data_IF_589504220049
#
_entry.id   IF_589504220049
#
_cell.length_a   1.000
_cell.length_b   1.000
_cell.length_c   1.000
_cell.angle_alpha   90.00
_cell.angle_beta   90.00
_cell.angle_gamma   90.00
#
_symmetry.space_group_name_H-M   'P 1'
#
loop_
_entity.id
_entity.type
_entity.pdbx_description
1 polymer ?
#
# COMPACT_ATOMS: atom_id res chain seq x y z
N UNK A 1 30.23 -0.83 17.50
CA UNK A 1 31.59 -1.74 17.89
C UNK A 1 30.87 -3.42 17.57
N UNK A 2 29.40 -3.24 18.05
CA UNK A 2 28.74 -4.28 18.20
C UNK A 2 28.46 -5.00 17.06
N UNK A 3 27.82 -4.30 16.22
CA UNK A 3 27.45 -4.51 15.00
C UNK A 3 28.36 -5.05 13.93
N UNK A 4 29.84 -4.40 13.78
CA UNK A 4 30.73 -5.13 12.94
C UNK A 4 31.02 -6.23 13.21
N UNK A 5 31.06 -7.07 14.69
CA UNK A 5 31.28 -8.11 15.07
C UNK A 5 30.62 -9.42 14.67
N UNK A 6 28.88 -9.25 14.42
CA UNK A 6 27.95 -9.89 13.58
C UNK A 6 28.38 -10.45 11.94
N UNK A 7 28.41 -9.17 11.46
CA UNK A 7 29.16 -9.41 9.76
C UNK A 7 29.57 -9.75 10.05
N UNK A 8 31.33 -10.14 10.71
CA UNK A 8 32.21 -10.93 10.45
C UNK A 8 32.19 -12.40 10.96
N UNK A 9 30.91 -12.73 11.87
CA UNK A 9 30.32 -14.03 12.14
C UNK A 9 29.83 -14.91 10.88
N UNK A 10 29.17 -14.23 10.36
CA UNK A 10 28.27 -14.44 9.03
C UNK A 10 29.27 -14.97 7.93
N UNK A 11 30.42 -14.47 7.37
CA UNK A 11 31.52 -14.31 6.55
C UNK A 11 32.21 -15.79 6.80
N UNK A 12 32.14 -15.45 8.06
CA UNK A 12 33.15 -17.41 8.77
C UNK A 12 32.22 -18.79 8.51
N UNK A 13 30.73 -18.16 8.34
CA UNK A 13 29.73 -20.00 8.59
C UNK A 13 29.85 -20.10 6.95
N UNK A 14 30.02 -19.45 5.98
CA UNK A 14 29.32 -19.76 4.59
C UNK A 14 30.33 -20.02 3.61
N UNK A 15 31.93 -19.73 4.17
CA UNK A 15 33.26 -20.38 3.24
C UNK A 15 33.08 -20.13 1.81
N UNK A 16 32.14 -19.20 1.37
CA UNK A 16 32.25 -18.46 -0.20
C UNK A 16 32.45 -17.74 -0.24
N UNK A 17 33.75 -16.83 -0.99
CA UNK A 17 34.45 -15.82 -1.05
C UNK A 17 34.55 -15.82 -2.51
N UNK A 18 34.24 -15.38 -3.67
CA UNK A 18 34.61 -15.06 -4.64
C UNK A 18 36.34 -14.81 -5.38
N UNK A 19 36.75 -15.84 -6.05
CA UNK A 19 37.86 -14.92 -6.56
C UNK A 19 37.81 -13.85 -6.97
N UNK A 20 38.12 -12.48 -6.78
CA UNK A 20 38.36 -11.54 -7.91
C UNK A 20 39.95 -12.00 -8.35
N UNK A 21 40.19 -12.78 -9.88
CA UNK A 21 40.96 -13.10 -10.78
C UNK A 21 41.45 -11.85 -11.27
N UNK A 22 42.80 -10.95 -11.13
CA UNK A 22 43.66 -10.26 -11.24
C UNK A 22 43.81 -10.33 -13.31
N UNK A 23 43.84 -9.11 -12.92
CA UNK A 23 44.60 -8.35 -14.63
C UNK A 23 45.80 -8.79 -15.24
N UNK A 24 45.89 -9.66 -15.98
CA UNK A 24 46.64 -9.91 -17.25
C UNK A 24 46.56 -11.10 -17.66
N UNK A 25 45.86 -10.85 -19.34
CA UNK A 25 45.78 -11.38 -20.55
C UNK A 25 45.80 -10.21 -21.61
N UNK A 26 45.96 -9.23 -21.46
CA UNK A 26 45.96 -8.01 -23.09
C UNK A 26 46.85 -8.12 -23.31
N UNK A 27 47.73 -9.20 -24.20
CA UNK A 27 48.66 -8.65 -25.28
C UNK A 27 48.89 -9.83 -26.04
N UNK A 28 48.53 -9.80 -27.49
CA UNK A 28 49.27 -10.39 -28.88
C UNK A 28 47.99 -11.32 -29.74
N UNK A 29 47.34 -10.25 -30.23
CA UNK A 29 48.01 -10.50 -31.75
C UNK A 29 47.08 -9.29 -32.63
N UNK A 30 48.26 -8.74 -33.50
CA UNK A 30 48.14 -8.21 -34.51
C UNK A 30 47.84 -8.87 -36.04
N UNK A 31 46.83 -8.78 -36.54
CA UNK A 31 47.30 -8.73 -37.93
C UNK A 31 46.17 -7.95 -38.64
N UNK A 32 46.09 -7.21 -39.71
CA UNK A 32 45.36 -6.38 -40.31
C UNK A 32 44.96 -7.17 -41.48
N UNK A 33 43.32 -6.66 -41.91
CA UNK A 33 43.21 -6.28 -43.54
C UNK A 33 41.92 -4.89 -43.25
N UNK A 34 42.72 -4.34 -44.08
CA UNK A 34 42.46 -2.94 -44.30
C UNK A 34 41.00 -3.32 -45.92
N UNK A 35 40.09 -2.29 -45.48
CA UNK A 35 39.06 -1.94 -46.59
C UNK A 35 37.96 -2.67 -46.64
N UNK A 36 36.39 -1.64 -46.03
CA UNK A 36 36.03 -1.19 -46.74
C UNK A 36 35.01 0.34 -46.49
N UNK A 37 34.97 1.54 -47.03
CA UNK A 37 34.37 2.51 -46.19
C UNK A 37 32.88 2.51 -46.31
N UNK A 38 32.55 3.64 -45.49
CA UNK A 38 31.17 4.30 -45.78
C UNK A 38 29.56 2.99 -45.73
N UNK A 39 28.92 2.74 -44.46
CA UNK A 39 27.35 3.13 -44.54
C UNK A 39 27.29 3.44 -42.74
N UNK A 40 27.28 4.51 -42.72
CA UNK A 40 26.34 4.57 -40.74
C UNK A 40 25.25 5.20 -41.09
N UNK A 41 24.35 3.37 -40.97
CA UNK A 41 23.16 3.43 -40.35
C UNK A 41 23.02 4.07 -39.56
N UNK A 42 21.80 5.02 -38.80
CA UNK A 42 21.52 5.38 -37.70
C UNK A 42 20.97 4.11 -36.99
N UNK A 43 21.27 3.86 -35.76
CA UNK A 43 20.88 2.56 -35.05
C UNK A 43 18.99 3.15 -34.92
N UNK A 44 18.19 1.97 -35.29
CA UNK A 44 17.04 2.93 -34.98
C UNK A 44 17.21 2.41 -33.47
N UNK A 45 16.34 3.64 -33.03
CA UNK A 45 16.13 4.43 -31.55
C UNK A 45 14.61 2.93 -31.85
N UNK A 46 14.86 1.42 -30.91
CA UNK A 46 13.78 1.00 -30.52
C UNK A 46 12.68 2.30 -29.06
N UNK A 47 12.04 2.82 -29.73
CA UNK A 47 11.39 3.22 -28.97
C UNK A 47 10.62 2.75 -27.52
N UNK A 48 10.79 2.20 -26.64
CA UNK A 48 10.53 1.81 -25.71
C UNK A 48 8.65 2.45 -25.92
N UNK A 49 8.05 0.79 -25.58
CA UNK A 49 6.86 1.01 -25.79
C UNK A 49 6.03 2.31 -25.20
N UNK A 50 5.65 2.97 -25.59
CA UNK A 50 3.86 3.97 -25.22
C UNK A 50 3.64 3.62 -23.67
N UNK A 51 4.08 4.29 -22.52
CA UNK A 51 3.32 3.48 -21.89
C UNK A 51 1.91 3.80 -21.98
N UNK A 52 1.21 2.84 -21.63
CA UNK A 52 -0.24 3.05 -21.97
C UNK A 52 -0.88 4.10 -21.27
N UNK A 53 -1.39 5.11 -21.31
CA UNK A 53 -2.62 6.00 -20.38
C UNK A 53 -3.23 5.09 -19.71
N UNK A 54 -3.34 5.82 -18.28
CA UNK A 54 -4.38 5.27 -17.03
C UNK A 54 -5.46 5.93 -17.87
N UNK A 55 -6.15 4.84 -17.67
CA UNK A 55 -7.89 4.87 -17.57
C UNK A 55 -8.53 3.97 -17.17
N UNK A 56 -9.43 4.62 -16.53
CA UNK A 56 -10.54 4.27 -15.43
C UNK A 56 -12.22 4.39 -16.18
N UNK A 57 -12.98 3.27 -15.97
CA UNK A 57 -14.32 3.71 -16.05
C UNK A 57 -15.09 3.48 -14.41
N UNK A 58 -16.12 4.19 -14.02
CA UNK A 58 -17.08 4.91 -13.17
C UNK A 58 -18.31 3.98 -13.30
N UNK A 59 -19.14 3.50 -12.49
CA UNK A 59 -20.61 3.34 -12.29
C UNK A 59 -21.05 5.17 -12.12
N UNK A 60 -22.07 5.34 -12.74
CA UNK A 60 -22.93 6.75 -12.90
C UNK A 60 -23.28 7.12 -11.81
N UNK A 61 -23.53 6.43 -10.44
CA UNK A 61 -23.96 7.00 -9.18
C UNK A 61 -22.62 7.31 -8.31
N UNK A 62 -21.59 6.87 -8.38
CA UNK A 62 -20.25 7.00 -7.66
C UNK A 62 -19.92 8.10 -6.97
N UNK A 63 -19.65 9.26 -8.46
CA UNK A 63 -19.75 10.62 -8.27
C UNK A 63 -20.47 11.10 -6.81
N UNK A 64 -22.17 10.82 -7.34
CA UNK A 64 -23.16 11.53 -6.37
C UNK A 64 -23.08 11.05 -5.13
N UNK A 65 -22.60 9.41 -4.60
CA UNK A 65 -22.37 9.15 -3.47
C UNK A 65 -21.88 9.57 -3.11
N UNK A 66 -19.67 9.99 -3.18
CA UNK A 66 -18.68 10.62 -3.19
C UNK A 66 -19.04 12.15 -1.90
N UNK A 67 -19.83 12.53 -2.70
CA UNK A 67 -20.26 13.72 -2.81
C UNK A 67 -21.25 14.01 -1.78
N UNK A 68 -22.07 13.03 -1.82
CA UNK A 68 -23.30 13.15 -0.69
C UNK A 68 -22.86 12.73 0.94
N UNK A 69 -21.92 11.51 0.73
CA UNK A 69 -21.14 10.66 1.89
C UNK A 69 -19.69 12.13 2.25
N UNK A 70 -19.34 12.67 1.63
CA UNK A 70 -18.30 13.90 1.98
C UNK A 70 -16.96 13.14 1.81
N UNK A 71 -16.85 12.16 1.16
CA UNK A 71 -15.56 11.25 0.90
C UNK A 71 -14.51 11.35 0.10
N UNK A 72 -13.30 11.07 -0.22
CA UNK A 72 -12.66 10.80 -1.20
C UNK A 72 -11.53 9.03 -0.77
N UNK A 73 -11.53 8.84 -1.92
CA UNK A 73 -10.27 7.40 -1.19
C UNK A 73 -8.71 7.77 -1.77
N UNK A 74 -7.89 7.24 -1.01
CA UNK A 74 -6.50 7.21 -1.13
C UNK A 74 -6.15 5.72 -1.24
N UNK A 75 -5.58 5.38 -2.42
CA UNK A 75 -5.34 4.37 -3.09
C UNK A 75 -3.93 3.97 -3.48
N UNK A 76 -3.09 2.63 -2.94
CA UNK A 76 -1.89 2.27 -3.28
C UNK A 76 -1.60 1.68 -4.22
N UNK A 77 -0.54 1.36 -5.44
CA UNK A 77 -1.03 0.16 -6.47
C UNK A 77 0.13 -0.74 -6.45
N UNK A 78 0.81 -0.78 -5.57
CA UNK A 78 2.19 -1.67 -5.64
C UNK A 78 2.74 -1.48 -7.30
N UNK A 79 2.72 -1.96 -8.26
CA UNK A 79 3.65 -2.36 -9.37
C UNK A 79 3.49 -1.34 -10.28
N UNK A 80 2.25 -0.69 -10.16
CA UNK A 80 2.45 0.73 -11.17
C UNK A 80 2.64 1.90 -10.64
N UNK A 81 2.96 1.50 -9.10
CA UNK A 81 4.11 2.97 -8.44
C UNK A 81 2.85 3.70 -8.42
N UNK A 82 1.97 4.22 -7.86
CA UNK A 82 0.92 5.07 -7.76
C UNK A 82 0.19 5.10 -6.74
N UNK A 83 0.26 6.46 -5.92
CA UNK A 83 -1.03 6.45 -5.33
C UNK A 83 -1.73 7.56 -5.94
N UNK A 84 -3.43 6.65 -5.66
CA UNK A 84 -4.43 7.21 -6.22
C UNK A 84 -5.02 7.91 -5.63
N UNK A 85 -5.62 9.26 -5.49
CA UNK A 85 -6.66 10.46 -4.82
C UNK A 85 -7.81 9.85 -5.72
N UNK A 86 -8.91 9.35 -5.05
CA UNK A 86 -10.47 9.36 -6.17
C UNK A 86 -11.08 10.24 -5.76
N UNK A 87 -11.54 11.03 -6.39
CA UNK A 87 -12.57 12.42 -5.90
C UNK A 87 -13.85 12.45 -6.70
N UNK A 88 -14.64 13.01 -6.34
CA UNK A 88 -15.94 13.77 -7.02
C UNK A 88 -15.00 14.52 -7.60
N UNK A 89 -15.66 15.10 -9.09
CA UNK A 89 -16.12 16.07 -9.57
C UNK A 89 -16.90 16.39 -10.86
N UNK A 90 -17.75 16.84 -10.34
CA UNK A 90 -19.57 16.75 -10.76
C UNK A 90 -19.92 15.96 -11.60
N UNK A 91 -19.85 14.92 -12.32
CA UNK A 91 -20.47 13.80 -12.67
C UNK A 91 -19.82 12.48 -13.18
N UNK A 92 -18.65 12.51 -12.92
CA UNK A 92 -16.97 12.01 -12.84
C UNK A 92 -16.49 11.66 -11.45
N UNK A 93 -16.04 10.71 -11.70
CA UNK A 93 -14.54 10.21 -10.42
C UNK A 93 -13.12 10.80 -11.29
N UNK A 94 -12.38 12.02 -10.42
CA UNK A 94 -11.21 12.60 -10.64
C UNK A 94 -10.47 11.37 -10.09
N UNK A 95 -9.35 10.92 -11.30
CA UNK A 95 -8.15 9.68 -10.24
C UNK A 95 -7.25 10.46 -10.41
N UNK A 96 -6.62 11.02 -9.13
CA UNK A 96 -5.28 11.65 -9.19
C UNK A 96 -3.96 10.80 -9.28
N UNK A 97 -2.86 11.00 -9.81
CA UNK A 97 -1.94 9.92 -9.69
C UNK A 97 -0.61 11.00 -8.99
N UNK A 98 0.18 10.32 -7.83
CA UNK A 98 1.14 10.77 -7.22
C UNK A 98 2.22 9.21 -7.98
N UNK A 99 3.71 10.07 -7.73
CA UNK A 99 4.47 8.21 -8.07
C UNK A 99 5.28 8.28 -7.26
N UNK A 100 5.22 6.97 -6.67
CA UNK A 100 5.81 6.33 -5.16
C UNK A 100 6.92 4.55 -5.67
N UNK A 101 7.73 4.64 -5.11
CA UNK A 101 8.39 3.42 -5.57
C UNK A 101 7.73 1.91 -4.75
N UNK A 102 6.65 1.50 -5.68
CA UNK A 102 6.41 0.06 -4.82
C UNK A 102 5.18 0.65 -3.99
N UNK A 103 4.30 1.48 -3.65
CA UNK A 103 3.55 2.10 -2.74
C UNK A 103 2.55 1.27 -2.05
N UNK A 104 2.78 1.00 -1.12
CA UNK A 104 2.03 -0.54 -0.16
C UNK A 104 1.05 0.04 0.93
N UNK A 105 1.35 -0.35 1.76
CA UNK A 105 0.45 -0.16 3.32
C UNK A 105 0.18 1.35 3.07
N UNK A 106 -0.96 1.93 3.49
CA UNK A 106 -1.38 3.35 3.82
C UNK A 106 -2.24 3.60 5.06
N UNK A 107 -1.68 3.93 6.04
CA UNK A 107 -2.25 4.88 7.09
C UNK A 107 -3.11 5.68 7.18
N UNK A 108 -4.19 6.82 7.15
CA UNK A 108 -4.71 8.23 6.92
C UNK A 108 -5.56 8.33 8.39
N UNK A 109 -5.66 9.54 8.66
CA UNK A 109 -6.58 10.17 9.40
C UNK A 109 -6.87 11.54 9.26
N UNK A 110 -8.18 12.42 9.69
CA UNK A 110 -7.86 13.93 9.02
C UNK A 110 -6.77 14.45 9.40
N UNK A 111 -5.65 14.70 9.85
CA UNK A 111 -4.60 15.02 10.59
C UNK A 111 -3.14 14.47 9.45
N UNK A 112 -3.10 13.65 9.22
CA UNK A 112 -2.19 12.72 8.78
C UNK A 112 -2.55 11.93 7.67
N UNK A 113 -1.47 11.66 6.99
CA UNK A 113 -1.42 10.13 5.83
C UNK A 113 -0.05 9.98 5.84
N UNK A 114 0.17 8.64 5.89
CA UNK A 114 1.50 7.95 5.92
C UNK A 114 1.35 6.55 4.64
N UNK A 115 2.44 6.32 3.88
CA UNK A 115 2.71 5.61 3.12
C UNK A 115 3.73 4.53 2.83
N UNK A 116 3.32 3.77 2.96
CA UNK A 116 4.75 2.35 2.67
C UNK A 116 5.21 2.11 1.59
N UNK A 117 6.23 2.52 0.94
CA UNK A 117 7.17 2.14 -0.35
C UNK A 117 8.06 0.92 0.17
N UNK A 118 8.61 0.67 -1.04
CA UNK A 118 9.78 -0.22 -1.07
C UNK A 118 10.71 -0.49 0.22
N UNK A 119 11.17 0.67 0.58
CA UNK A 119 12.48 0.81 1.55
C UNK A 119 12.04 2.12 2.50
N UNK A 120 11.29 2.64 2.80
CA UNK A 120 10.67 3.92 3.17
C UNK A 120 9.35 3.95 3.60
N UNK A 121 9.06 4.97 4.64
CA UNK A 121 7.55 5.07 5.03
C UNK A 121 7.32 6.84 5.26
N UNK A 122 6.65 7.25 4.03
CA UNK A 122 6.31 9.00 3.82
C UNK A 122 5.52 9.18 4.82
N UNK A 123 5.47 10.08 5.47
CA UNK A 123 4.83 10.54 6.72
C UNK A 123 4.50 12.32 6.01
N UNK A 124 3.05 12.53 5.80
CA UNK A 124 2.72 13.64 5.25
C UNK A 124 1.54 14.09 6.69
N UNK A 125 1.51 15.62 6.78
CA UNK A 125 0.24 16.41 7.10
C UNK A 125 -0.50 16.80 6.58
N UNK A 126 -2.05 16.77 6.79
CA UNK A 126 -2.60 17.56 5.98
C UNK A 126 -2.86 19.01 6.48
N UNK A 127 -2.52 20.11 5.98
CA UNK A 127 -2.21 21.34 5.94
C UNK A 127 -3.55 22.32 5.28
N UNK A 128 -5.12 22.64 5.94
CA UNK A 128 -5.72 23.40 5.39
C UNK A 128 -5.72 24.30 4.53
N UNK A 129 -4.67 25.04 5.17
CA UNK A 129 -4.42 26.40 4.76
C UNK A 129 -3.70 26.67 4.05
N UNK A 130 -3.04 25.55 3.26
CA UNK A 130 -2.43 25.40 1.45
C UNK A 130 -3.48 24.79 0.66
N UNK A 131 -4.70 24.25 0.96
CA UNK A 131 -5.08 23.97 -0.06
C UNK A 131 -5.96 25.11 -0.93
N UNK A 132 -6.68 25.98 -0.67
CA UNK A 132 -6.92 27.05 -1.35
C UNK A 132 -6.01 27.99 -2.18
N UNK A 133 -4.24 27.82 -1.80
CA UNK A 133 -3.57 27.44 -2.87
C UNK A 133 -3.06 27.39 -3.98
N UNK A 134 -3.63 25.92 -4.32
CA UNK A 134 -3.61 24.46 -4.81
C UNK A 134 -4.97 25.20 -6.06
N UNK A 135 -4.16 25.27 -7.51
CA UNK A 135 -5.09 25.22 -8.41
C UNK A 135 -6.15 23.93 -8.90
N UNK A 136 -6.82 23.55 -9.42
CA UNK A 136 -7.64 25.03 -9.79
C UNK A 136 -8.27 25.75 -8.01
N UNK A 137 -8.04 26.83 -7.96
CA UNK A 137 -8.37 27.93 -6.83
C UNK A 137 -9.32 27.36 -6.24
N UNK A 138 -9.99 27.19 -4.74
CA UNK A 138 -10.66 27.19 -4.33
C UNK A 138 -11.58 25.87 -4.04
N UNK A 139 -11.23 24.74 -5.50
CA UNK A 139 -11.80 23.36 -5.35
C UNK A 139 -10.98 22.56 -4.17
N UNK A 140 -9.67 22.58 -3.68
CA UNK A 140 -9.71 21.30 -2.93
C UNK A 140 -9.41 21.89 -1.61
N UNK A 141 -10.09 21.17 -0.40
CA UNK A 141 -10.94 21.10 0.65
C UNK A 141 -9.68 20.30 1.99
N UNK A 142 -8.45 19.90 1.67
CA UNK A 142 -7.06 19.36 1.98
C UNK A 142 -6.07 19.47 1.06
N UNK A 143 -4.91 19.43 1.97
CA UNK A 143 -3.61 19.67 1.45
C UNK A 143 -2.56 18.66 2.18
N UNK A 144 -2.05 17.61 1.55
CA UNK A 144 -1.19 16.81 2.30
C UNK A 144 0.47 17.21 1.78
N UNK A 145 0.96 17.63 3.16
CA UNK A 145 2.36 18.23 2.80
C UNK A 145 3.30 17.20 3.28
N UNK A 146 4.55 16.76 2.92
CA UNK A 146 5.54 15.86 3.37
C UNK A 146 5.85 16.31 3.91
N UNK A 147 6.48 15.59 5.10
CA UNK A 147 6.90 16.22 6.79
C UNK A 147 8.14 15.84 7.21
N UNK A 148 8.00 14.05 7.18
CA UNK A 148 9.28 13.12 7.34
C UNK A 148 9.28 11.60 6.32
N UNK A 149 10.02 11.11 6.54
CA UNK A 149 10.66 9.76 5.79
C UNK A 149 11.94 9.08 7.03
N UNK A 150 11.14 8.19 6.49
CA UNK A 150 11.94 6.89 7.34
C UNK A 150 12.15 6.01 6.55
N UNK A 151 13.43 5.23 6.50
CA UNK A 151 14.32 4.55 5.95
C UNK A 151 13.62 3.23 6.80
N UNK A 152 13.88 2.50 6.11
CA UNK A 152 13.23 1.19 6.60
C UNK A 152 14.19 0.08 6.30
N UNK A 153 14.81 0.30 5.17
CA UNK A 153 14.90 -1.31 4.78
C UNK A 153 13.92 -1.80 3.22
N UNK A 154 13.89 -2.56 2.84
CA UNK A 154 12.61 -3.67 2.38
C UNK A 154 12.48 -4.61 2.96
N UNK A 155 11.35 -4.27 3.78
CA UNK A 155 10.50 -5.42 4.79
C UNK A 155 9.24 -5.66 4.74
N UNK A 156 9.00 -5.28 3.27
CA UNK A 156 7.56 -5.88 2.19
C UNK A 156 6.76 -5.23 3.19
N UNK A 157 6.04 -3.99 3.86
CA UNK A 157 4.92 -3.15 4.17
C UNK A 157 4.07 -3.82 3.75
N UNK A 158 3.40 -4.49 3.99
CA UNK A 158 1.48 -5.02 4.21
C UNK A 158 0.79 -3.87 4.30
N UNK A 159 0.57 -3.41 5.78
CA UNK A 159 -0.39 -2.72 6.05
C UNK A 159 0.14 -1.92 7.39
N UNK A 160 -0.75 -0.86 7.73
CA UNK A 160 -0.23 0.38 8.48
C UNK A 160 -1.20 0.49 9.47
N UNK A 161 -1.63 0.78 11.19
CA UNK A 161 -2.33 1.52 11.01
C UNK A 161 -1.80 2.37 12.69
N UNK A 162 -2.49 3.50 13.09
CA UNK A 162 -2.25 4.34 13.98
C UNK A 162 -2.83 3.77 15.02
N UNK A 163 -1.95 3.62 16.66
CA UNK A 163 -2.81 3.09 17.67
C UNK A 163 -3.39 4.42 18.36
N UNK A 164 -3.92 4.47 19.94
CA UNK A 164 -4.20 5.69 20.24
C UNK A 164 -3.36 6.54 20.87
N UNK A 165 -2.25 5.80 21.12
CA UNK A 165 -0.89 6.74 21.62
C UNK A 165 -0.12 7.34 20.39
N UNK A 166 -0.67 7.53 18.77
CA UNK A 166 0.41 8.09 17.81
C UNK A 166 1.27 6.89 17.29
N UNK A 167 1.38 5.90 18.00
CA UNK A 167 2.67 4.90 17.27
C UNK A 167 2.13 4.44 15.87
N UNK A 168 2.63 4.35 14.66
CA UNK A 168 2.39 3.71 13.64
C UNK A 168 3.00 2.11 14.14
N UNK A 169 1.67 1.28 13.93
CA UNK A 169 2.13 0.13 13.43
C UNK A 169 2.32 -0.78 12.31
N UNK A 170 2.87 -1.84 12.40
CA UNK A 170 3.61 -2.12 10.88
C UNK A 170 3.24 -3.59 10.39
N UNK A 171 2.94 -4.03 9.56
CA UNK A 171 2.88 -5.16 9.37
C UNK A 171 4.16 -5.15 8.41
N UNK A 172 5.04 -5.82 8.98
CA UNK A 172 7.02 -6.06 8.55
C UNK A 172 6.60 -7.74 7.82
N UNK A 173 6.24 -8.02 6.45
CA UNK A 173 6.22 -9.17 5.78
C UNK A 173 6.99 -9.93 5.94
N UNK A 174 8.49 -9.29 5.63
CA UNK A 174 9.73 -9.98 5.48
C UNK A 174 10.18 -10.64 6.97
N UNK A 175 10.12 -10.15 7.90
CA UNK A 175 10.44 -10.34 8.93
C UNK A 175 9.12 -11.12 9.92
N UNK A 176 8.11 -11.44 9.52
CA UNK A 176 6.51 -11.78 9.74
C UNK A 176 6.39 -11.79 11.08
N UNK A 177 6.51 -9.72 11.69
CA UNK A 177 6.41 -9.14 12.86
C UNK A 177 5.28 -8.44 12.29
N UNK A 178 4.92 -7.67 13.75
CA UNK A 178 3.88 -6.12 13.79
C UNK A 178 5.26 -5.72 14.29
N UNK A 179 5.78 -4.52 13.95
CA UNK A 179 7.07 -3.52 14.25
C UNK A 179 5.99 -1.97 14.07
N UNK A 180 7.18 -1.41 15.37
CA UNK A 180 6.59 0.01 14.89
C UNK A 180 8.36 0.58 14.77
N UNK A 181 7.93 2.02 14.66
CA UNK A 181 9.51 3.05 14.60
C UNK A 181 9.85 3.72 15.40
N UNK A 182 11.49 3.79 15.52
CA UNK A 182 11.91 4.66 16.59
C UNK A 182 13.05 5.53 15.49
N UNK A 183 13.84 6.07 16.11
CA UNK A 183 14.73 7.11 15.68
C UNK A 183 16.30 6.38 14.68
N UNK A 184 16.29 5.88 15.13
CA UNK A 184 17.59 5.23 15.37
C UNK A 184 17.63 3.84 14.06
N UNK A 185 16.76 3.40 14.19
CA UNK A 185 16.63 1.46 13.75
C UNK A 185 15.64 1.37 12.46
N UNK A 186 16.19 0.67 11.81
CA UNK A 186 15.01 0.27 10.68
C UNK A 186 13.65 0.23 10.45
N UNK A 187 13.70 -0.49 11.68
CA UNK A 187 12.14 -1.24 12.65
C UNK A 187 12.61 -1.37 14.03
N UNK A 188 11.31 -1.48 14.50
CA UNK A 188 11.80 -1.87 16.11
C UNK A 188 10.31 -3.33 15.86
N UNK A 189 10.72 -4.19 16.29
CA UNK A 189 9.78 -5.57 16.36
C UNK A 189 9.21 -5.73 17.74
N UNK A 190 7.99 -5.35 18.01
CA UNK A 190 6.92 -5.53 19.18
C UNK A 190 6.14 -6.63 19.36
N UNK A 191 6.23 -7.60 18.16
CA UNK A 191 4.76 -9.00 18.53
C UNK A 191 5.66 -9.69 16.98
N UNK A 192 5.67 -10.74 17.08
CA UNK A 192 5.59 -12.04 16.46
C UNK A 192 4.83 -13.41 16.62
N UNK A 193 4.29 -14.13 15.31
CA UNK A 193 3.80 -15.29 16.10
C UNK A 193 4.31 -16.43 16.62
N UNK A 194 4.24 -16.89 17.67
CA UNK A 194 5.52 -17.83 18.23
C UNK A 194 5.61 -19.22 17.34
N UNK A 195 5.12 -19.38 16.46
CA UNK A 195 5.18 -20.87 15.88
C UNK A 195 6.68 -20.18 15.34
N UNK A 196 7.34 -19.06 15.10
CA UNK A 196 8.26 -18.47 14.67
C UNK A 196 9.31 -18.88 15.32
N UNK A 197 10.46 -19.57 14.80
CA UNK A 197 12.01 -20.02 15.75
C UNK A 197 12.60 -18.65 15.60
N UNK A 198 12.86 -17.86 15.06
CA UNK A 198 13.85 -16.71 14.55
C UNK A 198 12.87 -15.73 14.06
N UNK A 199 13.17 -14.48 13.87
CA UNK A 199 13.29 -13.15 13.44
C UNK A 199 14.10 -13.18 12.37
N UNK A 200 13.76 -12.79 11.17
CA UNK A 200 14.35 -13.19 9.98
C UNK A 200 14.02 -12.76 8.95
N UNK A 201 14.58 -12.66 7.65
CA UNK A 201 14.08 -11.69 6.36
C UNK A 201 13.60 -12.81 5.02
N UNK A 202 13.23 -13.66 5.74
CA UNK A 202 12.85 -15.09 5.04
C UNK A 202 11.39 -14.97 4.27
N UNK A 203 10.29 -14.44 4.57
CA UNK A 203 8.94 -13.89 4.49
C UNK A 203 8.63 -15.81 5.12
N UNK A 204 8.80 -16.44 5.86
CA UNK A 204 8.41 -17.35 6.61
C UNK A 204 6.52 -18.01 6.38
N UNK A 205 5.75 -17.35 6.99
CA UNK A 205 4.39 -17.55 7.19
C UNK A 205 3.25 -15.71 6.10
N UNK A 206 4.07 -14.88 5.38
CA UNK A 206 3.60 -14.02 4.57
C UNK A 206 2.61 -13.24 5.80
N UNK A 207 3.11 -13.09 6.72
CA UNK A 207 2.17 -11.91 7.92
C UNK A 207 1.88 -10.65 6.86
N UNK A 208 0.38 -10.24 6.83
CA UNK A 208 0.05 -9.50 5.52
C UNK A 208 -0.98 -8.63 6.01
N UNK A 209 -1.62 -9.24 7.36
CA UNK A 209 -2.91 -7.99 7.84
C UNK A 209 -2.60 -7.53 9.29
N UNK A 210 -3.35 -6.83 9.69
CA UNK A 210 -3.67 -6.36 10.80
C UNK A 210 -5.13 -5.24 11.52
N UNK A 211 -5.82 -5.90 12.25
CA UNK A 211 -6.88 -4.99 12.76
C UNK A 211 -6.75 -4.77 13.91
N UNK A 212 -7.29 -3.43 14.06
CA UNK A 212 -6.87 -2.80 15.65
C UNK A 212 -8.20 -2.68 15.65
N UNK A 213 -8.36 -2.96 17.53
CA UNK A 213 -9.98 -3.22 18.39
C UNK A 213 -9.46 -2.27 19.15
N UNK A 214 -10.02 -1.12 19.41
CA UNK A 214 -9.82 -0.44 20.82
C UNK A 214 -8.63 0.62 20.23
N UNK A 215 -8.22 0.88 19.40
CA UNK A 215 -6.73 1.47 18.89
C UNK A 215 -5.79 0.82 19.19
N UNK A 216 -5.69 -0.71 19.36
CA UNK A 216 -4.93 -1.83 19.35
C UNK A 216 -4.44 -3.00 18.56
N UNK A 217 -3.69 -3.35 18.03
CA UNK A 217 -3.05 -4.25 17.20
C UNK A 217 -4.12 -5.56 17.97
N UNK A 218 -4.31 -6.45 17.13
CA UNK A 218 -5.69 -7.25 17.90
C UNK A 218 -5.51 -8.23 17.18
N UNK A 219 -6.02 -8.47 15.31
CA UNK A 219 -5.94 -9.29 14.60
C UNK A 219 -4.85 -9.65 13.58
N UNK A 220 -4.48 -10.44 13.14
CA UNK A 220 -3.39 -10.11 12.17
C UNK A 220 -4.01 -11.78 11.22
N UNK A 221 -3.65 -11.58 9.69
CA UNK A 221 -3.47 -13.12 9.06
C UNK A 221 -2.19 -13.00 8.19
N UNK A 222 -2.16 -14.44 7.89
CA UNK A 222 -0.91 -14.77 7.26
C UNK A 222 -1.24 -15.73 6.65
N UNK A 223 -0.71 -15.86 5.54
CA UNK A 223 -0.57 -17.19 4.36
C UNK A 223 -0.48 -18.72 4.69
N UNK A 224 0.14 -18.69 6.04
CA UNK A 224 0.35 -19.92 5.90
C UNK A 224 0.71 -20.30 8.03
N UNK A 225 0.45 -21.46 8.07
CA UNK A 225 1.12 -21.65 9.29
C UNK A 225 2.89 -22.18 9.58
N UNK A 226 4.19 -21.58 8.99
CA UNK A 226 5.08 -22.23 8.37
C UNK A 226 6.16 -21.56 9.09
N UNK A 227 7.49 -22.37 9.75
CA UNK A 227 8.76 -21.16 10.14
C UNK A 227 9.73 -21.62 9.08
N UNK A 228 9.24 -22.12 7.75
CA UNK A 228 10.39 -22.40 6.53
C UNK A 228 10.52 -21.22 5.33
N UNK A 229 11.47 -21.23 5.09
CA UNK A 229 11.52 -19.71 4.05
C UNK A 229 10.13 -19.85 2.89
N UNK A 230 10.21 -18.81 2.93
CA UNK A 230 8.94 -18.68 1.90
C UNK A 230 7.83 -20.12 1.89
N UNK A 231 7.40 -20.63 3.37
CA UNK A 231 6.77 -21.55 2.83
C UNK A 231 5.42 -22.08 2.95
N UNK A 232 4.96 -20.82 2.95
CA UNK A 232 3.94 -20.29 3.06
C UNK A 232 3.03 -20.69 1.54
N UNK A 233 4.05 -20.75 0.62
CA UNK A 233 3.78 -20.81 -0.72
C UNK A 233 3.09 -22.67 -1.59
N UNK A 234 3.46 -23.31 -0.35
CA UNK A 234 3.47 -24.87 -0.64
C UNK A 234 1.59 -25.24 -0.82
N UNK A 235 1.15 -24.27 0.41
CA UNK A 235 -0.30 -24.47 0.33
C UNK A 235 -1.18 -22.56 0.56
N UNK A 236 -1.04 -21.93 -0.93
CA UNK A 236 -1.29 -20.47 -0.47
C UNK A 236 -2.74 -20.80 -0.48
N UNK A 237 -3.26 -21.66 -1.45
CA UNK A 237 -4.78 -21.97 -1.17
C UNK A 237 -5.87 -22.17 -0.13
N UNK A 238 -5.24 -22.42 0.66
CA UNK A 238 -5.87 -23.13 2.13
C UNK A 238 -5.03 -23.55 3.18
N UNK A 239 -3.70 -23.00 3.00
CA UNK A 239 -3.28 -22.54 4.12
C UNK A 239 -2.76 -21.09 5.31
N UNK A 240 -4.01 -20.21 4.78
CA UNK A 240 -4.28 -18.84 5.44
C UNK A 240 -4.77 -18.64 6.85
N UNK A 241 -4.34 -18.08 7.71
CA UNK A 241 -4.65 -18.27 8.81
C UNK A 241 -5.07 -16.99 10.01
N UNK A 242 -5.99 -16.82 10.50
CA UNK A 242 -6.01 -15.55 11.05
C UNK A 242 -5.89 -15.64 12.75
N UNK A 243 -5.44 -14.76 13.38
CA UNK A 243 -4.68 -14.73 14.57
C UNK A 243 -4.96 -13.72 15.76
N UNK A 244 -5.05 -14.27 16.83
CA UNK A 244 -5.25 -12.99 17.97
C UNK A 244 -3.41 -12.97 18.47
N UNK A 245 -3.66 -11.17 18.59
CA UNK A 245 -2.20 -10.69 18.98
C UNK A 245 -1.83 -10.99 20.31
N UNK A 246 -3.16 -11.00 20.94
CA UNK A 246 -2.93 -10.67 22.82
C UNK A 246 -2.42 -12.43 22.89
N UNK A 247 -3.31 -13.00 23.00
CA UNK A 247 -2.89 -14.61 23.44
C UNK A 247 -1.70 -15.32 22.66
N UNK A 248 -1.39 -14.65 21.17
CA UNK A 248 -0.71 -15.20 20.33
C UNK A 248 -1.17 -16.23 19.70
N UNK A 249 -2.41 -16.73 19.44
CA UNK A 249 -2.59 -18.00 19.10
C UNK A 249 -3.34 -17.98 17.44
N UNK A 250 -3.99 -18.90 16.96
CA UNK A 250 -4.59 -19.15 16.14
C UNK A 250 -5.80 -19.36 16.18
N UNK A 251 -6.79 -18.76 15.63
CA UNK A 251 -8.29 -18.67 15.74
C UNK A 251 -8.55 -19.05 14.42
N UNK A 252 -8.43 -19.45 13.36
CA UNK A 252 -9.03 -19.30 12.08
C UNK A 252 -7.71 -20.33 11.45
N UNK A 253 -8.20 -21.48 10.48
CA UNK A 253 -7.13 -22.14 9.28
C UNK A 253 -8.39 -22.28 8.40
N UNK A 254 -7.31 -22.71 7.16
CA UNK A 254 -8.12 -23.16 6.02
C UNK A 254 -8.62 -21.80 5.58
N UNK A 255 -8.17 -20.52 5.43
CA UNK A 255 -8.73 -19.63 4.96
C UNK A 255 -7.42 -19.10 3.16
N UNK A 256 -8.56 -18.66 2.43
CA UNK A 256 -7.69 -18.50 0.89
C UNK A 256 -6.91 -17.38 0.67
N UNK A 257 -5.95 -17.31 1.37
CA UNK A 257 -5.07 -15.72 1.27
C UNK A 257 -5.78 -14.83 1.40
N UNK A 258 -5.81 -14.90 2.82
CA UNK A 258 -6.51 -13.89 3.40
C UNK A 258 -5.59 -12.60 3.49
N UNK A 259 -6.82 -11.41 3.71
CA UNK A 259 -6.05 -10.29 3.84
C UNK A 259 -6.59 -8.92 4.36
N UNK A 260 -6.03 -7.77 4.45
CA UNK A 260 -6.90 -7.30 5.31
C UNK A 260 -7.77 -7.37 6.17
N UNK A 261 -7.64 -7.71 7.32
CA UNK A 261 -8.59 -8.23 8.64
C UNK A 261 -9.09 -6.52 9.44
N UNK A 262 -10.11 -6.04 9.87
CA UNK A 262 -10.47 -4.90 10.01
C UNK A 262 -11.94 -5.26 10.83
N UNK A 263 -11.91 -4.38 12.33
CA UNK A 263 -12.50 -4.62 13.19
C UNK A 263 -13.66 -3.27 12.46
N UNK A 264 -14.83 -3.24 12.72
CA UNK A 264 -15.99 -2.44 12.09
C UNK A 264 -17.02 -2.79 12.65
N UNK A 265 -17.99 -1.71 13.25
CA UNK A 265 -19.40 -2.40 13.83
C UNK A 265 -19.03 -3.64 14.51
N UNK A 266 -18.66 -3.67 15.44
CA UNK A 266 -18.43 -4.83 16.41
C UNK A 266 -18.17 -6.04 15.47
N UNK A 267 -17.93 -6.03 14.54
CA UNK A 267 -17.62 -7.40 13.59
C UNK A 267 -16.21 -7.30 13.09
N UNK A 268 -15.43 -8.58 12.78
CA UNK A 268 -14.06 -8.98 12.40
C UNK A 268 -14.65 -9.34 10.97
N UNK A 269 -13.93 -8.41 10.34
CA UNK A 269 -14.28 -8.47 8.66
C UNK A 269 -12.70 -9.02 7.80
N UNK A 270 -13.28 -9.91 6.71
CA UNK A 270 -11.55 -10.67 6.50
C UNK A 270 -12.03 -10.23 4.56
N UNK A 271 -11.10 -10.53 4.21
CA UNK A 271 -10.64 -10.45 2.90
C UNK A 271 -10.00 -12.23 2.33
N UNK A 272 -10.76 -12.95 1.89
CA UNK A 272 -10.96 -14.20 1.18
C UNK A 272 -9.88 -13.85 -0.41
N UNK A 273 -8.84 -13.38 -0.20
CA UNK A 273 -8.44 -12.95 -1.37
C UNK A 273 -8.27 -13.99 -2.59
N UNK A 274 -8.05 -15.41 -2.20
CA UNK A 274 -8.32 -16.90 -3.53
C UNK A 274 -9.73 -17.04 -3.40
N UNK A 275 -10.45 -16.53 -2.78
CA UNK A 275 -12.02 -16.92 -3.46
C UNK A 275 -12.38 -15.22 -4.22
N UNK A 276 -12.36 -14.44 -4.03
CA UNK A 276 -12.42 -13.33 -4.46
C UNK A 276 -13.73 -12.74 -3.48
N UNK A 277 -13.47 -12.77 -2.34
CA UNK A 277 -14.61 -12.57 -1.34
C UNK A 277 -14.55 -11.78 -0.07
N UNK A 278 -15.61 -10.97 0.17
CA UNK A 278 -15.58 -10.19 1.78
C UNK A 278 -16.26 -10.82 2.86
N UNK A 279 -15.76 -11.47 4.08
CA UNK A 279 -16.08 -12.03 4.51
C UNK A 279 -16.41 -11.84 6.34
N UNK A 280 -17.38 -11.86 6.87
CA UNK A 280 -17.09 -11.73 8.25
C UNK A 280 -16.97 -13.14 8.85
N UNK A 281 -15.92 -12.98 9.92
CA UNK A 281 -15.29 -13.88 11.09
C UNK A 281 -16.46 -13.97 12.45
N UNK A 282 -16.87 -15.10 12.75
CA UNK A 282 -17.35 -15.35 13.96
C UNK A 282 -16.58 -16.28 15.25
N UNK A 283 -16.33 -14.69 16.08
CA UNK A 283 -15.37 -15.48 17.13
C UNK A 283 -15.42 -16.35 18.23
N UNK A 284 -16.81 -16.52 18.02
CA UNK A 284 -17.16 -17.46 19.09
C UNK A 284 -17.15 -18.90 18.89
N UNK A 285 -17.84 -19.10 17.61
CA UNK A 285 -17.46 -20.42 16.71
C UNK A 285 -16.16 -20.89 16.11
N UNK A 286 -15.32 -19.77 16.03
CA UNK A 286 -14.45 -19.72 14.95
C UNK A 286 -14.50 -20.26 13.55
N UNK A 287 -15.48 -19.97 12.88
CA UNK A 287 -16.43 -19.97 11.79
C UNK A 287 -15.98 -18.43 11.05
N UNK A 288 -16.41 -18.96 9.52
CA UNK A 288 -16.42 -17.42 8.82
C UNK A 288 -17.37 -17.58 7.81
N UNK A 289 -17.75 -16.68 7.44
CA UNK A 289 -19.20 -16.40 6.29
C UNK A 289 -19.01 -15.30 5.26
N UNK A 290 -19.11 -15.72 3.85
CA UNK A 290 -18.91 -15.16 2.81
C UNK A 290 -20.34 -14.08 2.63
N UNK A 291 -19.85 -12.44 2.70
CA UNK A 291 -20.79 -11.49 2.11
C UNK A 291 -21.26 -11.29 0.92
N UNK A 292 -20.03 -10.98 0.51
CA UNK A 292 -20.41 -11.05 -1.00
C UNK A 292 -18.73 -11.34 -1.77
N UNK A 293 -19.01 -11.99 -3.11
CA UNK A 293 -18.30 -12.36 -4.01
C UNK A 293 -17.79 -11.49 -5.19
N UNK A 294 -16.76 -11.01 -5.46
CA UNK A 294 -15.82 -10.33 -5.91
C UNK A 294 -15.22 -10.43 -7.14
N UNK A 295 -15.34 -9.58 -8.79
CA UNK A 295 -14.96 -10.42 -9.97
C UNK A 295 -12.96 -9.60 -9.77
N UNK A 296 -12.48 -10.16 -9.13
CA UNK A 296 -11.19 -9.83 -8.84
C UNK A 296 -10.83 -10.37 -7.28
N UNK A 297 -9.31 -10.56 -7.06
CA UNK A 297 -8.58 -10.87 -6.32
C UNK A 297 -8.82 -9.89 -5.42
N UNK A 298 -9.37 -9.52 -4.37
CA UNK A 298 -9.63 -9.00 -3.00
C UNK A 298 -8.34 -8.44 -2.06
N UNK A 299 -8.20 -7.24 -2.42
CA UNK A 299 -6.60 -6.43 -1.14
C UNK A 299 -7.04 -5.08 -0.69
N UNK A 300 -6.60 -4.76 0.57
CA UNK A 300 -7.44 -3.17 0.30
C UNK A 300 -8.44 -2.84 0.63
N UNK A 301 -9.25 -3.16 2.11
CA UNK A 301 -10.37 -2.79 2.50
C UNK A 301 -10.75 -0.97 3.70
N UNK A 302 -11.77 -0.38 3.27
CA UNK A 302 -11.78 0.35 4.58
C UNK A 302 -13.16 0.62 4.48
N UNK A 303 -13.92 0.89 5.20
CA UNK A 303 -15.25 1.38 5.35
C UNK A 303 -15.59 2.78 6.17
N UNK A 304 -17.01 2.86 5.32
CA UNK A 304 -17.57 4.12 5.88
C UNK A 304 -19.37 4.59 6.03
N UNK A 305 -20.22 4.28 7.00
CA UNK A 305 -21.47 3.92 7.08
C UNK A 305 -21.71 2.78 6.88
N UNK A 306 -22.68 2.19 5.69
CA UNK A 306 -22.58 0.62 5.82
C UNK A 306 -22.30 0.48 4.55
N UNK A 307 -20.98 0.91 3.64
CA UNK A 307 -20.47 0.45 2.43
C UNK A 307 -18.77 0.21 3.24
N UNK A 308 -18.43 -0.78 2.75
CA UNK A 308 -17.09 -1.11 2.12
C UNK A 308 -16.66 -1.01 0.88
N UNK A 309 -15.62 -0.45 0.94
CA UNK A 309 -14.42 0.14 0.05
C UNK A 309 -13.67 -0.80 0.01
N UNK A 310 -13.35 -2.04 -1.44
CA UNK A 310 -12.67 -2.94 -1.84
C UNK A 310 -11.69 -2.58 -2.78
N UNK A 311 -10.61 -3.01 -2.71
CA UNK A 311 -9.58 -2.91 -3.51
C UNK A 311 -9.77 -4.38 -4.39
N UNK A 312 -9.73 -4.45 -5.87
CA UNK A 312 -9.33 -5.72 -6.65
C UNK A 312 -8.47 -5.44 -7.49
N UNK A 313 -7.48 -6.77 -7.60
CA UNK A 313 -6.92 -6.71 -8.11
C UNK A 313 -7.09 -8.23 -9.29
N UNK A 314 -6.24 -8.17 -10.71
CA UNK A 314 -5.71 -9.20 -11.62
C UNK A 314 -4.94 -9.81 -11.10
N UNK A 315 -5.36 -11.23 -11.09
CA UNK A 315 -4.53 -11.97 -10.60
C UNK A 315 -2.98 -11.95 -11.88
N UNK A 316 -1.75 -12.08 -11.18
CA UNK A 316 -0.76 -12.34 -12.53
C UNK A 316 -1.04 -13.95 -13.05
N UNK A 317 -0.55 -14.00 -14.20
CA UNK A 317 -0.79 -15.41 -14.95
C UNK A 317 0.60 -16.02 -14.56
N UNK A 318 1.28 -15.51 -13.36
CA UNK A 318 2.95 -16.56 -13.42
C UNK A 318 2.02 -17.98 -12.73
N UNK A 319 2.95 -19.23 -13.07
CA UNK A 319 2.72 -20.65 -12.29
C UNK A 319 2.45 -20.65 -10.90
N UNK A 320 2.92 -19.45 -10.10
CA UNK A 320 2.84 -19.38 -8.43
C UNK A 320 1.16 -18.85 -7.91
N UNK A 321 0.40 -18.93 -9.08
CA UNK A 321 -0.84 -18.49 -8.75
C UNK A 321 -1.96 -19.67 -9.14
N UNK A 322 -1.49 -20.27 -9.95
CA UNK A 322 -2.31 -21.44 -10.64
C UNK A 322 -3.61 -22.08 -9.64
N UNK A 323 -4.23 -22.23 -8.78
CA UNK A 323 -4.90 -22.86 -7.73
C UNK A 323 -5.96 -22.49 -6.91
N UNK A 324 -6.09 -21.46 -7.06
CA UNK A 324 -7.19 -20.53 -6.46
C UNK A 324 -8.71 -20.93 -7.13
N UNK A 325 -9.82 -21.08 -6.51
CA UNK A 325 -11.16 -21.29 -6.76
C UNK A 325 -11.98 -19.63 -7.36
N UNK A 326 -10.97 -18.65 -6.91
CA UNK A 326 -11.18 -17.61 -7.83
C UNK A 326 -11.27 -17.69 -9.34
N UNK A 327 -10.20 -18.46 -9.37
CA UNK A 327 -9.39 -18.40 -10.89
C UNK A 327 -10.88 -19.83 -11.98
N UNK A 328 -11.10 -20.52 -11.17
CA UNK A 328 -12.49 -21.44 -11.61
C UNK A 328 -13.30 -20.62 -12.00
N UNK A 329 -13.44 -19.46 -11.10
CA UNK A 329 -14.85 -19.24 -11.47
C UNK A 329 -14.98 -17.77 -12.22
N UNK A 330 -13.92 -17.23 -12.80
CA UNK A 330 -13.58 -16.05 -13.61
C UNK A 330 -12.99 -16.45 -14.65
N UNK A 331 -13.31 -16.27 -15.94
CA UNK A 331 -12.53 -15.96 -17.18
C UNK A 331 -11.73 -14.86 -17.10
N UNK A 332 -12.23 -13.39 -16.50
CA UNK A 332 -11.55 -12.54 -16.62
C UNK A 332 -11.67 -11.81 -14.96
N UNK A 333 -10.58 -10.92 -14.55
CA UNK A 333 -10.25 -10.40 -13.44
C UNK A 333 -10.11 -9.08 -13.74
N UNK A 334 -10.69 -7.85 -12.85
CA UNK A 334 -11.26 -6.94 -12.96
C UNK A 334 -9.70 -6.16 -12.00
N UNK A 335 -9.52 -4.74 -12.16
CA UNK A 335 -8.68 -3.93 -11.19
C UNK A 335 -9.02 -2.52 -10.74
N UNK A 336 -9.88 -2.54 -9.44
CA UNK A 336 -10.15 -1.74 -8.87
C UNK A 336 -10.36 -0.92 -7.86
N UNK A 337 -12.02 -0.61 -7.42
CA UNK A 337 -12.40 -0.14 -6.29
C UNK A 337 -14.01 -0.49 -6.46
N UNK A 338 -14.46 -1.80 -5.48
CA UNK A 338 -15.50 -2.11 -5.68
C UNK A 338 -16.48 -1.36 -4.49
N UNK A 339 -17.51 -0.48 -4.09
CA UNK A 339 -18.19 -0.50 -3.25
C UNK A 339 -19.47 -1.46 -2.60
N UNK A 340 -19.36 -2.00 -1.75
CA UNK A 340 -20.33 -3.14 -1.11
C UNK A 340 -21.06 -2.87 0.03
N UNK A 341 -22.42 -2.92 -0.10
CA UNK A 341 -23.06 -3.04 1.12
C UNK A 341 -23.08 -3.94 2.20
N UNK A 342 -22.34 -3.50 3.19
CA UNK A 342 -22.25 -4.36 4.05
C UNK A 342 -23.27 -5.56 4.66
N UNK A 343 -24.46 -5.00 5.04
CA UNK A 343 -25.40 -6.42 5.51
C UNK A 343 -25.92 -6.86 4.42
N UNK A 344 -26.33 -6.50 2.95
CA UNK A 344 -26.68 -6.94 2.07
C UNK A 344 -25.83 -8.06 0.77
N UNK A 345 -24.63 -7.75 1.15
CA UNK A 345 -23.75 -7.55 -0.05
C UNK A 345 -23.89 -7.74 -1.09
N UNK A 346 -24.18 -6.40 -1.73
CA UNK A 346 -24.85 -6.15 -2.99
C UNK A 346 -24.01 -4.78 -3.46
N UNK A 347 -23.36 -5.31 -4.43
CA UNK A 347 -22.33 -4.57 -5.12
C UNK A 347 -22.99 -2.96 -5.00
N UNK A 348 -22.46 -1.68 -5.03
CA UNK A 348 -23.38 -0.27 -4.94
C UNK A 348 -22.68 0.81 -6.46
N UNK A 349 -21.96 -0.10 -6.84
CA UNK A 349 -21.06 0.86 -7.77
C UNK A 349 -19.66 0.37 -7.74
N UNK A 350 -18.71 0.75 -8.78
CA UNK A 350 -17.12 0.35 -8.83
C UNK A 350 -16.66 1.46 -9.83
N UNK A 351 -15.37 1.83 -9.15
CA UNK A 351 -14.29 2.34 -10.02
C UNK A 351 -13.24 1.19 -10.45
N UNK A 352 -13.34 0.65 -12.37
CA UNK A 352 -12.61 0.06 -12.46
C UNK A 352 -11.49 0.30 -13.33
N UNK A 353 -10.04 0.10 -13.41
CA UNK A 353 -9.16 0.54 -14.20
C UNK A 353 -8.92 -1.04 -15.29
N UNK A 354 -8.84 0.15 -16.73
CA UNK A 354 -8.88 -0.83 -17.60
C UNK A 354 -7.21 -0.96 -18.24
N UNK A 355 -6.43 -0.01 -18.04
CA UNK A 355 -5.38 0.18 -18.26
C UNK A 355 -4.67 0.95 -17.36
N UNK A 356 -2.91 0.56 -16.97
CA UNK A 356 -1.76 1.14 -16.69
C UNK A 356 -2.31 0.41 -15.02
N UNK A 357 -3.32 -0.16 -14.62
CA UNK A 357 -3.20 -0.04 -13.34
C UNK A 357 -3.84 -1.72 -13.07
N UNK A 358 -3.04 -2.76 -12.91
CA UNK A 358 -3.34 -4.28 -12.66
C UNK A 358 -3.54 -4.69 -11.26
N UNK A 359 -2.85 -3.91 -9.96
CA UNK A 359 -3.05 -4.18 -8.74
C UNK A 359 -3.10 -3.03 -7.48
N UNK A 360 -4.25 -3.50 -6.88
CA UNK A 360 -4.41 -2.48 -5.60
C UNK A 360 -3.96 -2.77 -4.28
N UNK A 361 -3.10 -2.37 -3.50
CA UNK A 361 -2.84 -2.88 -2.73
C UNK A 361 -3.38 -2.34 -1.55
N UNK A 362 -4.03 -1.13 -1.03
CA UNK A 362 -4.70 -0.58 0.34
C UNK A 362 -5.56 0.53 -0.34
N UNK A 363 -6.64 0.42 0.27
CA UNK A 363 -7.55 1.06 0.11
C UNK A 363 -7.52 2.22 1.58
N UNK A 364 -8.15 3.91 1.24
CA UNK A 364 -8.19 4.07 2.95
C UNK A 364 -9.82 5.20 2.21
N UNK A 365 -10.02 5.55 3.31
CA UNK A 365 -11.31 6.51 2.91
C UNK A 365 -10.89 7.88 3.54
N UNK A 366 -11.00 8.50 3.30
CA UNK A 366 -11.08 10.14 3.40
C UNK A 366 -12.16 10.98 3.38
N UNK A 367 -12.57 10.12 5.13
CA UNK A 367 -14.11 10.98 5.32
C UNK A 367 -13.53 12.48 5.75
N UNK A 368 -15.02 13.25 5.40
CA UNK A 368 -14.71 14.50 5.35
C UNK A 368 -14.50 16.00 4.61
N UNK A 369 -13.18 14.97 3.10
CA UNK A 369 -12.24 15.67 2.38
C UNK A 369 -12.79 15.25 1.17
N UNK A 370 -13.55 16.04 0.05
CA UNK A 370 -13.89 15.68 -1.39
C UNK A 370 -12.85 16.12 -2.49
N UNK A 371 -12.06 16.68 -1.84
CA UNK A 371 -11.42 16.85 -2.79
C UNK A 371 -9.49 17.51 -2.56
N UNK A 372 -9.31 16.35 -1.58
CA UNK A 372 -8.07 16.12 -1.03
C UNK A 372 -6.84 16.59 -2.34
N UNK A 373 -5.46 17.21 -2.18
CA UNK A 373 -4.54 17.05 -3.03
C UNK A 373 -3.23 16.40 -2.11
N UNK A 374 -2.33 15.68 -2.51
CA UNK A 374 -1.01 15.30 -2.41
C UNK A 374 -0.04 15.74 -3.09
N UNK A 375 1.07 16.44 -2.39
CA UNK A 375 1.80 17.45 -3.04
C UNK A 375 3.09 16.62 -3.18
N UNK A 376 3.95 16.54 -4.11
CA UNK A 376 5.51 15.79 -4.36
C UNK A 376 5.98 16.06 -3.75
N UNK A 377 7.25 15.63 -3.13
CA UNK A 377 8.80 16.43 -2.55
C UNK A 377 9.40 17.42 -3.50
N UNK A 378 9.54 17.52 -4.59
CA UNK A 378 9.76 18.50 -5.38
C UNK A 378 8.67 19.94 -5.74
N UNK A 379 7.41 19.72 -4.90
CA UNK A 379 6.37 20.64 -5.41
C UNK A 379 7.40 21.93 -4.68
N UNK A 380 7.14 23.12 -5.72
CA UNK A 380 7.91 24.26 -5.14
C UNK A 380 6.86 25.23 -3.94
N UNK A 381 5.69 24.37 -4.04
CA UNK A 381 4.51 24.88 -2.62
C UNK A 381 5.57 24.68 -1.22
N UNK A 382 6.30 23.39 -1.17
CA UNK A 382 6.77 23.05 -0.76
C UNK A 382 7.90 24.34 0.32
N UNK A 383 8.79 24.76 -0.31
CA UNK A 383 9.38 25.90 -0.03
C UNK A 383 9.10 27.00 0.59
N UNK A 384 7.21 27.61 0.75
CA UNK A 384 6.96 28.37 1.36
C UNK A 384 6.21 28.10 2.01
N UNK A 385 5.88 26.63 2.33
CA UNK A 385 4.88 26.85 3.35
C UNK A 385 5.44 25.59 4.73
N UNK A 386 5.22 26.54 5.44
CA UNK A 386 5.71 25.92 7.45
C UNK A 386 4.52 25.77 7.69
N UNK A 387 4.80 24.43 8.55
CA UNK A 387 3.95 23.97 10.03
C UNK A 387 4.68 23.91 11.12
N UNK A 388 4.04 24.95 11.98
CA UNK A 388 4.16 25.89 13.28
C UNK A 388 3.52 25.03 14.19
N UNK A 389 4.14 24.87 15.51
CA UNK A 389 3.75 24.31 17.04
C UNK A 389 2.36 25.82 17.04
N UNK A 390 1.16 25.24 17.54
CA UNK A 390 0.19 25.77 17.71
C UNK A 390 0.66 27.88 18.53
N UNK A 391 1.84 27.01 19.78
CA UNK A 391 2.63 28.43 20.42
C UNK A 391 3.24 29.45 19.88
N UNK A 392 3.59 28.91 18.45
CA UNK A 392 4.52 29.34 17.66
C UNK A 392 3.82 30.27 16.72
N UNK A 393 2.98 30.31 16.51
CA UNK A 393 1.62 30.53 15.21
C UNK A 393 1.01 32.12 16.19
N UNK A 394 1.29 32.48 16.89
CA UNK A 394 0.92 33.60 17.82
C UNK A 394 2.11 34.61 17.33
N UNK A 395 3.20 34.21 17.26
CA UNK A 395 4.21 35.56 17.12
C UNK A 395 4.26 35.79 15.58
N UNK A 396 3.71 34.34 14.73
CA UNK A 396 3.74 34.60 13.64
C UNK A 396 3.28 35.83 12.67
N UNK A 397 3.52 37.10 12.55
CA UNK A 397 3.09 38.15 11.33
C UNK A 397 2.21 37.75 10.24
N UNK A 398 1.49 38.32 10.65
CA UNK A 398 0.40 37.89 9.13
C UNK A 398 0.29 38.93 8.11
N UNK A 399 0.82 38.40 6.98
CA UNK A 399 1.13 39.34 5.79
C UNK A 399 -0.59 40.65 6.04
N UNK A 400 -0.50 41.89 5.45
CA UNK A 400 -1.68 42.90 5.51
C UNK A 400 -2.16 41.98 4.85
N UNK A 401 -3.92 41.98 5.16
CA UNK A 401 -4.92 41.87 4.06
C UNK A 401 -4.84 42.98 3.41
N UNK A 402 -4.77 42.06 1.87
CA UNK A 402 -4.67 42.99 0.84
C UNK A 402 -6.53 43.75 0.79
N UNK A 403 -6.41 44.96 0.89
CA UNK A 403 -7.73 45.38 0.98
C UNK A 403 -8.24 45.19 -0.35
N UNK A 404 -9.00 44.25 -0.31
CA UNK A 404 -9.84 43.82 -1.91
C UNK A 404 -10.72 45.08 -2.36
N UNK A 405 -10.13 45.73 -3.17
CA UNK A 405 -10.63 46.83 -3.71
C UNK A 405 -12.01 46.90 -4.08
N UNK A 406 -13.20 47.62 -3.44
CA UNK A 406 -14.29 48.42 -3.78
C UNK A 406 -13.72 49.22 -5.20
N UNK A 407 -14.11 48.30 -6.39
CA UNK A 407 -14.38 49.42 -7.64
C UNK A 407 -15.82 49.02 -7.75
N UNK A 408 -16.80 50.12 -7.63
CA UNK A 408 -17.86 50.18 -8.33
C UNK A 408 -18.13 50.00 -9.36
#
# INVERSE_FOLDING_TARGET
>A
LQAWRFACHWVKQTGHVPEITSREQLTRSHKATLMDKNRYMPAEHSSAPAKEPLHSVHTNNLPTLFEQLRISLVVSTYQAGKVILVRADGHVLNTHFRSFTRPMGIAADHTRLTIGGTNTIWYYRNVPAVAPKIEPAGKHDACYLPRRIHVTGDIDIHEMAYDNDDELWIVNTRFACLCTLDGDHSFYPRWRPKFLSALSPEDRCHLNGLAMVGGKPKYVTALGETDAQAGWRANKANGGILMDVDRNQIMLRGLSMPHSPRWYQNKLWILESGQGSLATVDLETQTWRTVAQLPGFTRGIDFYGPLAFIGLSQVREKAIFSDFPLLERLDERTCGVWVVHIETGETIGFLRFESGVQEIFAVQVLAGMRFPELLEWQDEKLSLSYVLPDEALKDVALPPRSASGNQA
#
